data_IF_967848981917
#
_entry.id   IF_967848981917
#
_cell.length_a   1.000
_cell.length_b   1.000
_cell.length_c   1.000
_cell.angle_alpha   90.00
_cell.angle_beta   90.00
_cell.angle_gamma   90.00
#
_symmetry.space_group_name_H-M   'P 1'
#
loop_
_entity.id
_entity.type
_entity.pdbx_description
1 polymer ?
#
# COMPACT_ATOMS: atom_id res chain seq x y z
N UNK A 1 -10.88 -29.04 -10.66
CA UNK A 1 -11.69 -28.45 -11.97
C UNK A 1 -10.43 -27.58 -12.62
N UNK A 2 -10.50 -27.96 -14.44
CA UNK A 2 -9.77 -27.50 -14.88
C UNK A 2 -9.89 -25.89 -14.89
N UNK A 3 -9.50 -25.27 -14.70
CA UNK A 3 -9.71 -24.01 -14.81
C UNK A 3 -8.96 -23.01 -16.37
N UNK A 4 -10.42 -22.39 -16.85
CA UNK A 4 -9.78 -21.66 -18.30
C UNK A 4 -9.36 -20.36 -18.00
N UNK A 5 -8.48 -20.48 -18.19
CA UNK A 5 -7.68 -19.13 -17.94
C UNK A 5 -7.35 -18.20 -18.68
N UNK A 6 -7.99 -16.85 -19.55
CA UNK A 6 -7.58 -16.34 -20.41
C UNK A 6 -7.32 -14.71 -20.47
N UNK A 7 -6.65 -14.21 -21.10
CA UNK A 7 -5.96 -13.05 -21.12
C UNK A 7 -7.44 -12.16 -20.93
N UNK A 8 -6.78 -10.83 -20.10
CA UNK A 8 -7.65 -9.96 -19.78
C UNK A 8 -8.82 -10.44 -18.31
N UNK A 9 -8.32 -11.54 -18.00
CA UNK A 9 -9.35 -12.09 -16.41
C UNK A 9 -8.69 -11.61 -15.43
N UNK A 10 -9.67 -11.13 -14.58
CA UNK A 10 -8.84 -10.52 -13.19
C UNK A 10 -9.43 -11.51 -12.26
N UNK A 11 -7.99 -11.95 -11.69
CA UNK A 11 -8.51 -13.51 -10.89
C UNK A 11 -8.17 -12.75 -9.28
N UNK A 12 -8.71 -13.54 -8.55
CA UNK A 12 -8.61 -13.26 -6.66
C UNK A 12 -7.16 -14.23 -6.98
N UNK A 13 -5.64 -13.59 -6.31
CA UNK A 13 -4.60 -14.31 -6.58
C UNK A 13 -4.18 -14.28 -4.43
N UNK A 14 -3.85 -15.76 -4.42
CA UNK A 14 -3.42 -16.08 -3.32
C UNK A 14 -2.13 -16.74 -2.85
N UNK A 15 -0.84 -16.11 -2.71
CA UNK A 15 0.64 -16.55 -3.09
C UNK A 15 0.34 -17.40 -1.58
N UNK A 16 1.50 -18.64 -2.41
CA UNK A 16 1.75 -19.74 -1.43
C UNK A 16 2.85 -19.28 -0.55
N UNK A 17 3.58 -18.49 -0.70
CA UNK A 17 4.87 -18.16 -0.38
C UNK A 17 5.53 -16.47 -0.42
N UNK A 18 5.52 -16.22 0.98
CA UNK A 18 5.80 -14.78 0.59
C UNK A 18 7.29 -14.05 0.03
N UNK A 19 6.37 -12.77 -0.96
CA UNK A 19 8.30 -12.34 -1.70
C UNK A 19 8.70 -11.60 -0.76
N UNK A 20 10.23 -10.92 -0.39
CA UNK A 20 10.45 -10.19 0.19
C UNK A 20 10.57 -9.30 -0.54
N UNK A 21 10.95 -7.88 0.33
CA UNK A 21 11.09 -6.21 0.14
C UNK A 21 9.79 -5.82 -0.33
N UNK A 22 10.23 -4.65 -1.55
CA UNK A 22 8.35 -3.53 -1.61
C UNK A 22 7.57 -4.52 -2.94
N UNK A 23 7.32 -5.57 -3.15
CA UNK A 23 6.99 -6.89 -3.84
C UNK A 23 5.39 -6.42 -3.01
N UNK A 24 4.71 -6.27 -3.85
CA UNK A 24 3.05 -6.49 -3.72
C UNK A 24 2.77 -8.00 -2.85
N UNK A 25 2.33 -7.84 -1.53
CA UNK A 25 2.22 -8.84 -0.22
C UNK A 25 0.85 -9.29 -0.24
N UNK A 26 0.93 -10.94 -0.18
CA UNK A 26 -0.83 -10.92 0.70
C UNK A 26 -1.94 -11.48 -0.76
N UNK A 27 -2.90 -12.34 -0.19
CA UNK A 27 -3.90 -12.07 -1.43
C UNK A 27 -4.49 -10.82 -1.75
N UNK A 28 -4.35 -11.04 -3.03
CA UNK A 28 -4.98 -9.61 -3.96
C UNK A 28 -5.23 -10.28 -5.12
N UNK A 29 -6.33 -9.56 -6.21
CA UNK A 29 -6.45 -9.50 -7.57
C UNK A 29 -5.67 -9.22 -8.59
N UNK A 30 -5.13 -9.86 -9.34
CA UNK A 30 -4.25 -9.91 -10.02
C UNK A 30 -4.77 -9.91 -11.78
N UNK A 31 -4.44 -9.07 -12.89
CA UNK A 31 -5.25 -8.79 -14.23
C UNK A 31 -4.63 -10.64 -15.12
N UNK A 32 -4.55 -11.61 -15.57
CA UNK A 32 -3.62 -12.08 -16.86
C UNK A 32 -3.43 -11.28 -17.88
N UNK A 33 -2.04 -10.94 -18.12
CA UNK A 33 -1.49 -10.38 -19.10
C UNK A 33 -0.78 -11.85 -20.39
N UNK A 34 -1.00 -12.78 -19.95
CA UNK A 34 -0.04 -14.13 -21.15
C UNK A 34 -1.27 -13.70 -21.99
N UNK A 35 -0.71 -14.75 -22.95
CA UNK A 35 -1.41 -15.19 -24.02
C UNK A 35 -2.20 -16.32 -23.95
N UNK A 36 -3.36 -16.59 -24.94
CA UNK A 36 -4.69 -17.78 -24.20
C UNK A 36 -3.68 -19.03 -24.44
N UNK A 37 -3.01 -19.02 -25.69
CA UNK A 37 -2.26 -20.02 -26.17
C UNK A 37 -1.44 -20.74 -25.09
N UNK A 38 -0.50 -19.68 -24.49
CA UNK A 38 0.31 -19.98 -23.39
C UNK A 38 -0.06 -20.42 -22.03
N UNK A 39 -1.18 -19.52 -21.98
CA UNK A 39 -2.46 -20.28 -20.88
C UNK A 39 -2.84 -21.61 -20.68
N UNK A 40 -2.89 -21.78 -21.80
CA UNK A 40 -3.71 -23.22 -22.26
C UNK A 40 -2.58 -24.32 -21.75
N UNK A 41 -1.25 -24.16 -22.04
CA UNK A 41 -0.39 -25.42 -22.21
C UNK A 41 0.89 -25.33 -20.98
N UNK A 42 0.69 -23.92 -19.96
CA UNK A 42 1.43 -23.89 -18.84
C UNK A 42 0.89 -23.95 -17.74
N UNK A 43 1.25 -24.35 -16.63
CA UNK A 43 1.38 -24.20 -15.30
C UNK A 43 1.66 -22.87 -14.93
N UNK A 44 1.61 -21.84 -15.13
CA UNK A 44 2.41 -20.59 -14.88
C UNK A 44 1.56 -19.72 -15.99
N UNK A 45 1.45 -18.16 -15.52
CA UNK A 45 0.32 -17.35 -16.15
C UNK A 45 1.73 -16.33 -15.90
N UNK A 46 1.37 -14.97 -16.66
CA UNK A 46 2.20 -13.85 -16.67
C UNK A 46 0.83 -13.64 -16.11
N UNK A 47 0.97 -12.77 -14.96
CA UNK A 47 -0.22 -11.49 -14.32
C UNK A 47 0.47 -10.24 -13.55
N UNK A 48 -0.53 -9.48 -13.22
CA UNK A 48 -0.48 -7.71 -13.34
C UNK A 48 -1.09 -7.49 -11.79
N UNK A 49 -0.34 -7.30 -10.48
CA UNK A 49 -1.23 -7.42 -9.08
C UNK A 49 -1.84 -5.64 -9.35
N UNK A 50 -2.72 -6.18 -8.61
CA UNK A 50 -4.00 -4.95 -8.38
C UNK A 50 -3.68 -4.42 -7.15
N UNK A 51 -4.36 -2.99 -6.99
CA UNK A 51 -4.21 -2.39 -5.36
C UNK A 51 -5.14 -1.30 -5.92
N UNK A 52 -6.02 -1.21 -4.22
CA UNK A 52 -6.61 -0.52 -4.41
C UNK A 52 -5.85 1.13 -3.88
N UNK A 53 -5.06 1.28 -3.38
CA UNK A 53 -4.38 2.56 -2.76
C UNK A 53 -4.00 3.18 -4.41
N UNK A 54 -4.14 4.18 -4.19
CA UNK A 54 -3.70 4.97 -5.42
C UNK A 54 -2.78 5.66 -5.34
N UNK A 55 -1.92 5.55 -5.79
CA UNK A 55 -0.16 6.15 -5.64
C UNK A 55 0.10 6.92 -6.59
N UNK A 56 0.77 8.05 -6.66
CA UNK A 56 1.49 8.99 -7.69
C UNK A 56 0.72 8.25 -8.98
N UNK A 57 0.40 9.62 -9.89
CA UNK A 57 0.66 9.13 -11.33
C UNK A 57 1.55 8.51 -12.30
N UNK A 58 1.60 7.14 -12.39
CA UNK A 58 2.86 6.77 -13.34
C UNK A 58 2.70 6.27 -14.35
N UNK A 59 3.37 6.42 -15.18
CA UNK A 59 3.13 5.96 -16.67
C UNK A 59 2.56 4.18 -16.25
N UNK A 60 3.16 3.36 -15.57
CA UNK A 60 3.00 2.18 -15.36
C UNK A 60 2.09 1.81 -14.90
N UNK A 61 1.51 2.73 -13.90
CA UNK A 61 0.26 2.39 -13.39
C UNK A 61 -1.48 2.67 -14.78
N UNK A 62 -2.52 1.93 -14.32
CA UNK A 62 -2.96 1.94 -14.98
C UNK A 62 -5.01 1.81 -13.69
N UNK A 63 -5.67 2.71 -14.35
CA UNK A 63 -6.54 2.81 -13.61
C UNK A 63 -8.06 2.15 -14.30
N UNK A 64 -8.34 1.51 -13.39
CA UNK A 64 -10.03 0.66 -13.88
C UNK A 64 -10.52 0.95 -12.89
N UNK A 65 -11.64 0.29 -13.66
CA UNK A 65 -13.06 -0.22 -11.87
C UNK A 65 -13.28 -1.71 -11.88
N UNK A 66 -12.96 -2.06 -10.90
CA UNK A 66 -13.14 -2.91 -10.06
C UNK A 66 -14.62 -3.40 -9.05
N UNK A 67 -15.39 -4.22 -9.46
CA UNK A 67 -16.77 -4.25 -8.48
C UNK A 67 -17.71 -2.68 -8.19
N UNK A 68 -17.10 -2.18 -6.73
CA UNK A 68 -17.57 -1.10 -6.84
C UNK A 68 -16.36 0.52 -6.12
N UNK A 69 -15.35 -0.32 -6.56
CA UNK A 69 -13.62 0.84 -6.39
C UNK A 69 -13.17 0.83 -7.46
N UNK A 70 -12.68 2.11 -7.50
CA UNK A 70 -11.17 2.06 -8.65
C UNK A 70 -10.24 1.22 -7.96
N UNK A 71 -9.36 0.57 -8.83
CA UNK A 71 -8.04 -0.46 -8.54
C UNK A 71 -7.13 0.17 -9.53
N UNK A 72 -6.16 0.05 -9.08
CA UNK A 72 -4.88 0.05 -9.85
C UNK A 72 -3.84 -0.65 -10.47
N UNK A 73 -3.54 -1.18 -11.84
CA UNK A 73 -2.49 -2.24 -12.04
C UNK A 73 -1.34 -1.76 -11.97
N UNK A 74 -0.01 -2.78 -11.56
CA UNK A 74 0.86 -1.78 -11.20
C UNK A 74 1.82 -3.03 -12.61
N UNK A 75 2.16 -2.10 -13.45
CA UNK A 75 2.72 -3.00 -14.76
C UNK A 75 3.87 -3.30 -14.02
N UNK A 76 4.72 -2.43 -13.22
CA UNK A 76 5.85 -2.84 -13.01
C UNK A 76 6.28 -3.67 -12.13
N UNK A 77 5.32 -4.45 -11.81
CA UNK A 77 5.48 -5.49 -10.87
C UNK A 77 5.03 -6.62 -11.76
N UNK A 78 4.27 -6.72 -12.70
CA UNK A 78 3.98 -8.07 -13.65
C UNK A 78 5.19 -8.81 -13.65
N UNK A 79 4.61 -10.39 -13.16
CA UNK A 79 5.21 -11.40 -12.87
C UNK A 79 4.13 -12.92 -13.20
N UNK A 80 5.47 -13.72 -12.72
CA UNK A 80 4.45 -14.92 -13.21
C UNK A 80 4.17 -15.23 -11.56
N UNK A 81 2.94 -15.98 -11.87
CA UNK A 81 1.71 -16.84 -11.06
C UNK A 81 1.36 -18.07 -11.53
N UNK A 82 1.44 -19.42 -10.26
CA UNK A 82 1.14 -20.15 -10.73
C UNK A 82 -0.48 -20.74 -10.67
N UNK A 83 -0.89 -21.30 -11.93
CA UNK A 83 -2.35 -21.42 -11.91
C UNK A 83 -3.28 -22.10 -10.69
N UNK A 84 -2.55 -22.29 -9.75
CA UNK A 84 -3.04 -23.51 -8.45
C UNK A 84 -3.13 -22.46 -7.32
N UNK A 85 -2.52 -21.07 -7.69
CA UNK A 85 -2.72 -19.82 -6.54
C UNK A 85 -3.63 -18.87 -7.12
N UNK A 86 -4.52 -19.30 -7.90
CA UNK A 86 -4.94 -18.42 -8.48
C UNK A 86 -6.94 -18.65 -7.91
N UNK A 87 -7.46 -18.32 -7.23
CA UNK A 87 -8.46 -19.01 -6.75
C UNK A 87 -9.98 -18.50 -7.62
N UNK A 88 -10.26 -17.49 -7.88
CA UNK A 88 -11.75 -17.38 -8.64
C UNK A 88 -11.59 -15.91 -9.40
N UNK A 89 -11.87 -16.16 -10.60
CA UNK A 89 -12.23 -15.36 -11.72
C UNK A 89 -13.44 -14.63 -11.10
N UNK A 90 -12.88 -12.89 -10.92
CA UNK A 90 -13.71 -12.31 -10.36
C UNK A 90 -14.33 -11.56 -11.89
N UNK A 91 -13.99 -10.89 -13.03
CA UNK A 91 -14.16 -10.05 -14.19
C UNK A 91 -13.29 -10.10 -15.65
N UNK A 92 -13.98 -9.89 -16.12
CA UNK A 92 -12.95 -9.70 -17.45
C UNK A 92 -13.00 -8.53 -18.00
N UNK A 93 -12.14 -7.67 -18.10
CA UNK A 93 -11.47 -6.36 -18.75
C UNK A 93 -11.99 -5.99 -19.67
N UNK A 94 -12.56 -4.82 -19.95
CA UNK A 94 -12.55 -4.50 -21.78
C UNK A 94 -11.67 -4.44 -21.91
N UNK A 95 -11.85 -4.21 -23.51
CA UNK A 95 -10.26 -4.18 -24.46
C UNK A 95 -9.57 -2.81 -24.30
N UNK A 96 -10.33 -1.88 -24.36
CA UNK A 96 -9.56 -0.48 -23.85
C UNK A 96 -8.63 -0.32 -22.62
N UNK A 97 -9.33 -0.92 -21.27
CA UNK A 97 -8.41 -0.68 -20.45
C UNK A 97 -6.98 -2.20 -20.83
N UNK A 98 -7.30 -3.29 -21.48
CA UNK A 98 -6.37 -4.25 -21.41
C UNK A 98 -5.17 -2.98 -23.08
N UNK A 99 -5.49 -2.39 -23.81
CA UNK A 99 -4.69 -1.74 -24.26
C UNK A 99 -4.04 -1.18 -23.78
N UNK A 100 -4.69 0.07 -22.75
CA UNK A 100 -3.71 0.70 -21.19
C UNK A 100 -2.50 0.19 -21.34
N UNK A 101 -2.99 -1.22 -20.29
CA UNK A 101 -2.29 -1.99 -19.34
C UNK A 101 -0.99 -2.43 -20.57
N UNK A 102 -1.24 -3.01 -21.95
CA UNK A 102 -0.43 -3.19 -22.71
C UNK A 102 0.72 -1.95 -22.98
N UNK A 103 0.30 -0.66 -23.50
CA UNK A 103 0.85 0.64 -23.65
C UNK A 103 1.71 0.58 -22.06
N UNK A 104 1.17 0.01 -20.95
CA UNK A 104 1.86 0.25 -19.75
C UNK A 104 3.02 -0.75 -19.53
N UNK A 105 2.81 -1.88 -20.11
CA UNK A 105 3.91 -3.04 -19.85
C UNK A 105 4.95 -2.90 -20.47
N UNK A 106 4.55 -2.11 -21.73
CA UNK A 106 6.01 -2.09 -23.18
C UNK A 106 6.10 -0.51 -22.45
N UNK A 107 6.02 0.14 -21.70
CA UNK A 107 6.93 1.31 -20.81
C UNK A 107 8.00 0.85 -19.45
N UNK A 108 7.32 -0.34 -18.93
CA UNK A 108 8.03 -1.39 -17.78
C UNK A 108 8.52 -1.94 -17.97
N UNK A 109 8.78 -2.08 -19.21
CA UNK A 109 9.62 -3.49 -20.04
C UNK A 109 10.56 -2.70 -20.60
N UNK A 110 10.43 -1.40 -20.85
CA UNK A 110 11.65 -0.72 -21.73
C UNK A 110 11.51 -0.76 -23.13
N UNK A 111 10.08 -1.44 -24.14
CA UNK A 111 9.82 -1.70 -25.64
C UNK A 111 9.43 -0.26 -25.46
N UNK A 112 9.22 0.60 -25.35
CA UNK A 112 9.24 1.94 -25.62
C UNK A 112 9.76 3.09 -24.74
N UNK A 113 9.96 4.30 -25.14
CA UNK A 113 10.28 5.20 -24.55
C UNK A 113 8.81 5.46 -23.36
N UNK A 114 9.68 5.77 -21.84
CA UNK A 114 8.82 6.56 -21.24
C UNK A 114 8.10 7.40 -21.45
N UNK A 115 7.02 8.19 -21.64
CA UNK A 115 6.69 9.34 -21.38
C UNK A 115 7.19 10.46 -20.71
N UNK A 116 8.35 11.59 -21.38
CA UNK A 116 8.93 12.52 -20.11
C UNK A 116 7.69 12.93 -19.19
N UNK A 117 8.43 12.34 -17.77
CA UNK A 117 7.88 12.99 -16.58
C UNK A 117 7.17 14.06 -16.66
N UNK A 118 6.24 15.16 -16.61
CA UNK A 118 6.53 16.49 -15.90
C UNK A 118 7.60 16.53 -15.10
N UNK A 119 8.32 17.61 -16.01
CA UNK A 119 9.52 17.78 -15.18
C UNK A 119 9.37 17.72 -13.62
N UNK A 120 10.19 17.16 -12.64
CA UNK A 120 10.28 17.52 -11.64
C UNK A 120 10.16 19.10 -11.15
N UNK A 121 8.82 19.95 -11.24
CA UNK A 121 9.38 21.32 -10.55
C UNK A 121 10.39 21.30 -9.74
N UNK A 122 11.43 22.08 -10.08
CA UNK A 122 12.73 22.00 -8.86
C UNK A 122 12.29 22.53 -8.32
N UNK A 123 12.11 22.10 -6.90
CA UNK A 123 12.29 22.34 -5.84
C UNK A 123 13.37 22.55 -5.46
N UNK A 124 14.09 24.06 -5.46
CA UNK A 124 15.15 24.03 -5.14
C UNK A 124 15.89 22.73 -4.42
N UNK A 125 16.88 21.97 -4.06
CA UNK A 125 17.70 21.39 -3.54
C UNK A 125 17.51 22.04 -2.06
N UNK A 126 16.33 21.57 -0.96
CA UNK A 126 16.27 22.22 0.32
C UNK A 126 18.48 21.97 0.83
N UNK A 127 19.30 23.06 1.34
CA UNK A 127 20.33 22.59 1.49
C UNK A 127 20.41 21.62 2.23
N UNK A 128 21.29 20.78 1.90
CA UNK A 128 21.60 19.42 2.34
C UNK A 128 21.77 19.86 4.22
N UNK A 129 21.18 19.61 4.40
CA UNK A 129 21.24 19.85 6.32
C UNK A 129 22.32 18.18 6.95
N UNK A 130 23.18 19.30 7.12
CA UNK A 130 24.37 17.84 7.34
C UNK A 130 23.10 16.85 8.40
N UNK A 131 23.00 15.26 7.55
CA UNK A 131 22.33 14.49 8.34
C UNK A 131 22.58 14.17 10.01
N UNK A 132 21.68 14.66 10.83
CA UNK A 132 21.31 14.53 12.29
C UNK A 132 21.35 13.18 12.45
N UNK A 133 22.62 12.95 13.47
CA UNK A 133 22.90 11.26 13.43
C UNK A 133 21.58 10.37 13.74
N UNK A 134 21.92 9.06 13.18
CA UNK A 134 20.80 8.58 13.30
C UNK A 134 20.34 8.14 14.91
N UNK A 135 18.93 9.17 14.95
CA UNK A 135 18.30 8.94 16.29
C UNK A 135 17.86 7.05 16.27
N UNK A 136 18.53 6.26 17.43
CA UNK A 136 18.01 5.36 17.51
C UNK A 136 16.39 5.21 17.52
N UNK A 137 16.11 4.58 16.94
CA UNK A 137 14.48 4.26 16.97
C UNK A 137 13.69 3.59 18.57
N UNK A 138 13.53 5.07 19.00
CA UNK A 138 12.71 5.01 20.31
C UNK A 138 11.64 3.60 19.91
N UNK A 139 11.73 2.34 20.75
CA UNK A 139 11.06 1.20 20.70
C UNK A 139 9.21 2.20 21.19
N UNK A 140 8.66 1.75 20.42
CA UNK A 140 6.96 1.54 20.19
C UNK A 140 6.76 1.79 21.51
N UNK A 141 6.51 2.65 22.64
CA UNK A 141 5.67 2.23 24.03
C UNK A 141 4.72 1.39 24.01
N UNK A 142 4.28 0.08 24.18
CA UNK A 142 3.06 -0.46 24.73
C UNK A 142 2.33 0.24 26.11
N UNK A 143 1.28 0.82 25.10
CA UNK A 143 0.53 1.56 26.39
C UNK A 143 -0.29 0.43 27.00
N UNK A 144 0.17 0.61 28.80
CA UNK A 144 -0.90 -0.16 29.40
C UNK A 144 -1.56 0.84 30.24
N UNK A 145 -3.02 -0.26 30.75
CA UNK A 145 -4.04 0.98 31.37
C UNK A 145 -3.31 2.30 32.51
N UNK A 146 -2.87 1.43 33.18
CA UNK A 146 -2.01 2.46 34.02
C UNK A 146 -1.32 3.35 33.63
N UNK A 147 -0.54 3.23 32.49
CA UNK A 147 0.30 4.44 31.93
C UNK A 147 -0.77 5.46 31.15
N UNK A 148 -1.39 4.87 30.37
CA UNK A 148 -2.68 5.76 29.89
C UNK A 148 -2.94 6.96 30.99
N UNK A 149 -4.16 6.04 31.61
CA UNK A 149 -4.09 6.72 33.12
C UNK A 149 -3.27 7.93 33.35
N UNK A 150 -1.95 7.40 33.94
CA UNK A 150 -0.69 8.42 34.27
C UNK A 150 -0.81 9.94 33.09
N UNK A 151 -0.88 9.23 31.88
CA UNK A 151 -0.84 10.08 30.66
C UNK A 151 -2.13 11.51 30.84
N UNK A 152 -3.08 10.82 30.65
CA UNK A 152 -3.97 11.86 30.89
C UNK A 152 -4.24 12.44 32.41
N UNK A 153 -3.72 11.89 33.61
CA UNK A 153 -3.31 12.97 34.61
C UNK A 153 -2.24 14.24 34.22
N UNK A 154 -0.77 13.60 33.71
CA UNK A 154 -0.07 14.67 33.39
C UNK A 154 -1.12 16.04 32.62
N UNK A 155 -1.78 15.09 31.67
CA UNK A 155 -2.49 16.76 30.94
C UNK A 155 -3.24 18.05 31.92
N UNK A 156 -3.71 17.35 32.99
CA UNK A 156 -4.23 17.83 34.22
C UNK A 156 -2.99 18.67 34.91
N UNK A 157 -1.89 18.16 34.79
CA UNK A 157 -0.93 18.06 36.39
C UNK A 157 0.07 19.92 35.56
N UNK A 158 0.22 19.00 34.05
CA UNK A 158 1.44 20.11 33.62
C UNK A 158 0.68 21.13 32.89
N UNK A 159 0.99 22.16 32.19
CA UNK A 159 0.72 23.75 31.77
C UNK A 159 0.70 23.82 30.66
N UNK A 160 1.15 22.57 29.59
CA UNK A 160 1.13 23.29 28.14
C UNK A 160 0.98 21.60 27.53
N UNK A 161 0.78 20.81 26.28
CA UNK A 161 0.26 19.79 25.61
C UNK A 161 1.99 19.59 25.00
N UNK A 162 2.82 20.71 25.03
CA UNK A 162 4.18 20.15 24.50
C UNK A 162 4.90 19.94 25.63
N UNK A 163 4.70 20.04 26.74
CA UNK A 163 5.24 19.51 28.41
C UNK A 163 4.92 17.86 28.26
N UNK A 164 3.92 17.49 28.18
CA UNK A 164 3.32 16.46 27.96
C UNK A 164 3.64 15.46 26.69
N UNK A 165 3.66 15.71 25.20
CA UNK A 165 4.25 15.42 24.70
C UNK A 165 6.14 15.40 24.70
N UNK A 166 6.59 15.48 25.21
CA UNK A 166 8.17 15.74 25.24
C UNK A 166 8.09 14.71 26.49
N UNK A 167 7.67 14.57 27.59
CA UNK A 167 7.75 13.87 28.21
C UNK A 167 7.89 12.17 27.90
N UNK A 168 6.69 11.91 27.60
CA UNK A 168 6.41 10.58 26.54
C UNK A 168 6.76 10.79 24.93
N UNK A 169 8.01 11.78 24.90
CA UNK A 169 8.39 11.46 23.49
C UNK A 169 7.70 11.51 22.33
N UNK A 170 7.01 11.90 21.90
CA UNK A 170 5.59 12.21 20.79
C UNK A 170 5.84 13.56 20.43
N UNK A 171 4.81 13.61 18.96
CA UNK A 171 4.59 14.86 18.65
C UNK A 171 3.41 15.65 19.38
N UNK A 172 3.24 16.92 19.64
CA UNK A 172 2.14 17.20 19.79
C UNK A 172 0.71 17.08 19.28
N UNK A 173 0.57 16.79 17.94
CA UNK A 173 -0.45 16.58 17.54
C UNK A 173 -0.76 15.11 17.63
N UNK A 174 0.83 14.19 17.82
CA UNK A 174 0.15 12.77 18.78
C UNK A 174 -0.56 12.45 19.68
N UNK A 175 0.57 13.50 21.21
CA UNK A 175 -0.43 13.44 22.19
C UNK A 175 -1.67 14.05 22.44
N UNK A 176 -2.27 15.13 21.24
CA UNK A 176 -3.65 15.21 21.81
C UNK A 176 -4.41 14.39 21.00
N UNK A 177 -4.16 13.22 20.05
CA UNK A 177 -5.05 12.67 19.54
C UNK A 177 -4.78 11.38 20.82
N UNK A 178 -3.70 10.93 21.46
CA UNK A 178 -3.79 10.09 22.36
C UNK A 178 -4.54 10.43 23.52
N UNK A 179 -4.80 11.76 23.99
CA UNK A 179 -5.30 12.34 25.12
C UNK A 179 -6.70 11.76 24.78
N UNK A 180 -7.63 11.92 23.88
CA UNK A 180 -8.99 11.97 23.31
C UNK A 180 -9.01 10.46 22.73
N UNK A 181 -8.45 9.52 22.45
CA UNK A 181 -8.32 8.15 22.68
C UNK A 181 -8.35 7.64 24.00
N UNK A 182 -7.35 7.99 25.17
CA UNK A 182 -7.56 7.41 26.33
C UNK A 182 -8.30 7.43 27.06
N UNK A 183 -9.23 8.82 26.64
CA UNK A 183 -10.71 9.29 27.48
C UNK A 183 -11.49 8.83 27.03
N UNK A 184 -11.86 7.83 26.05
CA UNK A 184 -12.86 7.35 25.89
C UNK A 184 -12.46 5.62 26.24
N UNK A 185 -11.10 5.00 26.16
CA UNK A 185 -10.67 3.88 26.62
C UNK A 185 -10.99 4.11 27.96
N UNK A 186 -10.34 4.59 28.78
CA UNK A 186 -10.15 4.22 30.40
C UNK A 186 -11.62 5.11 30.76
N UNK A 187 -12.22 6.08 30.68
CA UNK A 187 -13.48 6.60 31.30
C UNK A 187 -13.33 7.40 32.18
N UNK A 188 -14.59 8.29 32.28
CA UNK A 188 -13.92 9.60 33.73
C UNK A 188 -13.62 9.55 34.65
N UNK A 189 -12.82 9.61 35.70
CA UNK A 189 -12.33 9.45 36.73
C UNK A 189 -13.59 9.55 37.80
N UNK A 190 -14.56 8.99 37.77
CA UNK A 190 -15.28 9.31 39.44
C UNK A 190 -14.34 9.82 40.59
N UNK A 191 -14.06 11.10 40.97
CA UNK A 191 -13.56 10.80 41.71
C UNK A 191 -14.62 10.83 43.10
N UNK A 192 -13.73 10.11 43.95
CA UNK A 192 -14.28 9.43 45.58
C UNK A 192 -14.03 10.57 46.25
#
# INVERSE_FOLDING_TARGET
MNKEIKRGQVWFYKPSIERPGHIQKGPRPVIIVSNDVANSHSPVVLAVPCTTQIKKNYPTHVLFIMNKGVSVALTEQAGPVCIDELIECTLTLPEYVMNQIDTALSYAYGLKPMPEAPEPQVHCPRPVQHSKPIQETKKRTKWTSTLMRRFLSDFTSLRSVDEVADKYGLSVSTANSYKSKFETLVGPQRER
#
